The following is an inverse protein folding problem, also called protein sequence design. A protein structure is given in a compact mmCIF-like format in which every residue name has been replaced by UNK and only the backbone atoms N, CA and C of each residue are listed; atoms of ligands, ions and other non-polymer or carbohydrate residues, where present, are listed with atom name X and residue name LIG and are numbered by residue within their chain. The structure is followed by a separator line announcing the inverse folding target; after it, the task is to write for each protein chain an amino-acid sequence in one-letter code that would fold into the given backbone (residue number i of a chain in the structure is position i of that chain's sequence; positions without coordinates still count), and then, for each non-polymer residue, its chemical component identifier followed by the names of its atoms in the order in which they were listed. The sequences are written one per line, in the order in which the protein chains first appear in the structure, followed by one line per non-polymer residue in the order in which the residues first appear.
data_IF_015493169978
#
_entry.id   IF_015493169978
#
_cell.length_a   1.000
_cell.length_b   1.000
_cell.length_c   1.000
_cell.angle_alpha   90.00
_cell.angle_beta   90.00
_cell.angle_gamma   90.00
#
_symmetry.space_group_name_H-M   'P 1'
#
loop_
_entity.id
_entity.type
_entity.pdbx_description
1 polymer ?
#
# COMPACT_ATOMS: atom_id res chain seq x y z
N UNK A 1 -2.52 -13.63 -0.84
CA UNK A 1 -2.48 -14.44 -2.16
C UNK A 1 -0.41 -14.44 -2.93
N UNK A 2 -0.57 -12.94 -2.85
CA UNK A 2 0.65 -12.61 -3.68
C UNK A 2 2.28 -13.33 -3.30
N UNK A 3 2.53 -12.87 -1.99
CA UNK A 3 3.51 -13.98 -1.12
C UNK A 3 3.30 -15.47 -0.93
N UNK A 4 2.50 -16.16 -1.07
CA UNK A 4 1.85 -17.34 -1.21
C UNK A 4 2.57 -17.74 -2.80
N UNK A 5 1.86 -17.20 -3.40
CA UNK A 5 2.25 -17.34 -5.11
C UNK A 5 3.48 -17.10 -5.90
N UNK A 6 4.79 -16.15 -4.76
CA UNK A 6 5.82 -15.43 -5.37
C UNK A 6 6.84 -16.49 -4.51
N UNK A 7 6.24 -17.49 -3.49
CA UNK A 7 6.90 -18.12 -2.50
C UNK A 7 7.69 -17.38 -1.60
N UNK A 8 7.37 -15.83 -1.03
CA UNK A 8 8.44 -15.04 -0.43
C UNK A 8 7.76 -15.19 1.04
N UNK A 9 6.78 -16.42 1.43
CA UNK A 9 6.48 -16.07 2.41
C UNK A 9 7.76 -16.29 3.81
N UNK A 10 7.70 -15.05 5.22
CA UNK A 10 8.42 -15.34 5.45
C UNK A 10 8.15 -16.08 7.11
N UNK A 11 8.54 -16.68 7.43
CA UNK A 11 8.13 -17.43 9.04
C UNK A 11 8.16 -16.31 9.75
N UNK A 12 7.27 -16.54 10.92
CA UNK A 12 7.12 -15.08 11.57
C UNK A 12 7.77 -14.42 12.37
N UNK A 13 9.40 -14.81 12.72
CA UNK A 13 10.05 -14.49 13.62
C UNK A 13 10.95 -13.39 12.75
N UNK A 14 11.09 -13.51 11.20
CA UNK A 14 11.62 -12.98 10.26
C UNK A 14 10.69 -12.24 9.09
N UNK A 15 10.07 -11.96 9.48
CA UNK A 15 8.54 -10.88 8.73
C UNK A 15 8.94 -9.71 8.53
N UNK A 16 9.15 -9.12 9.68
CA UNK A 16 9.79 -7.80 9.68
C UNK A 16 10.79 -7.46 8.88
N UNK A 17 12.01 -7.82 8.99
CA UNK A 17 12.88 -8.07 8.42
C UNK A 17 12.62 -7.87 6.76
N UNK A 18 11.76 -8.63 6.24
CA UNK A 18 11.42 -8.75 4.91
C UNK A 18 10.40 -8.09 4.46
N UNK A 19 10.09 -6.79 5.02
CA UNK A 19 8.86 -6.12 5.34
C UNK A 19 7.42 -6.43 4.78
N UNK A 20 7.31 -7.32 5.73
CA UNK A 20 6.24 -7.99 5.49
C UNK A 20 5.34 -8.25 7.65
N UNK A 21 4.38 -8.16 6.84
CA UNK A 21 3.48 -7.86 8.38
C UNK A 21 1.73 -8.60 8.89
N UNK A 22 1.57 -8.77 9.63
CA UNK A 22 0.18 -9.18 10.04
C UNK A 22 -0.87 -7.89 9.95
N UNK A 23 -1.99 -8.08 8.40
CA UNK A 23 -3.27 -6.65 8.57
C UNK A 23 -4.46 -7.85 8.67
N UNK A 24 -4.97 -7.16 9.69
CA UNK A 24 -6.26 -8.04 9.70
C UNK A 24 -6.08 -9.72 9.91
N UNK A 25 -5.19 -10.12 10.54
CA UNK A 25 -5.24 -11.62 10.17
C UNK A 25 -4.26 -12.46 9.72
N UNK A 26 -4.27 -11.19 8.18
CA UNK A 26 -3.31 -12.22 6.89
C UNK A 26 -1.79 -11.09 7.29
N UNK A 27 -0.71 -12.54 6.52
CA UNK A 27 0.71 -12.13 6.14
C UNK A 27 0.70 -11.43 5.04
N UNK A 28 0.86 -9.77 4.98
CA UNK A 28 0.50 -9.12 3.83
C UNK A 28 2.41 -8.30 3.86
N UNK A 29 2.69 -7.41 2.43
CA UNK A 29 3.74 -6.89 2.38
C UNK A 29 3.42 -5.31 2.90
N UNK A 30 4.01 -4.39 4.17
CA UNK A 30 3.94 -3.82 4.48
C UNK A 30 4.43 -2.14 4.01
N UNK A 31 2.73 -1.85 3.24
CA UNK A 31 3.12 -0.95 2.56
C UNK A 31 3.03 0.73 3.43
N UNK A 32 2.94 0.31 4.64
CA UNK A 32 2.78 1.43 5.67
C UNK A 32 1.79 2.24 4.72
N UNK A 33 2.04 3.74 5.35
CA UNK A 33 0.77 4.98 5.26
C UNK A 33 -0.08 4.66 4.05
N UNK A 34 1.46 3.97 2.51
CA UNK A 34 0.91 4.59 1.14
C UNK A 34 -0.34 3.82 0.85
N UNK A 35 -0.52 2.28 1.63
CA UNK A 35 -2.02 1.53 1.68
C UNK A 35 -2.94 2.73 1.65
N UNK A 36 -2.70 3.27 2.96
CA UNK A 36 -4.43 3.81 3.25
C UNK A 36 -4.25 4.91 2.63
N UNK A 37 -3.44 5.70 1.71
CA UNK A 37 -3.70 6.90 0.95
C UNK A 37 -4.10 6.77 0.03
N UNK A 38 -3.78 5.27 -1.14
CA UNK A 38 -4.42 4.89 -2.36
C UNK A 38 -5.77 4.45 -2.06
N UNK A 39 -6.21 4.36 -0.58
CA UNK A 39 -7.12 3.30 -0.58
C UNK A 39 -8.53 4.73 -0.05
N UNK A 40 -7.97 5.56 0.74
CA UNK A 40 -8.66 7.24 0.79
C UNK A 40 -8.95 7.67 -0.36
N UNK A 41 -7.81 7.65 -1.32
CA UNK A 41 -7.85 8.30 -2.92
C UNK A 41 -8.71 8.00 -3.65
N UNK A 42 -9.26 6.48 -3.77
CA UNK A 42 -10.16 5.68 -4.43
C UNK A 42 -11.74 5.65 -3.88
N UNK A 43 -11.47 5.84 -2.39
CA UNK A 43 -13.22 5.80 -1.90
C UNK A 43 -13.39 7.32 -1.92
N UNK A 44 -12.70 8.10 -1.57
CA UNK A 44 -13.07 9.88 -2.02
C UNK A 44 -13.44 9.81 -3.68
N UNK A 45 -12.95 9.69 -4.39
CA UNK A 45 -13.14 9.73 -5.75
C UNK A 45 -14.35 8.90 -6.27
N UNK A 46 -14.50 7.42 -5.87
CA UNK A 46 -15.66 6.40 -5.48
C UNK A 46 -17.32 7.08 -5.06
N UNK A 47 -17.25 7.93 -4.05
CA UNK A 47 -18.30 8.35 -3.06
C UNK A 47 -18.39 9.74 -4.27
N UNK A 48 -17.76 10.42 -4.55
CA UNK A 48 -17.88 11.79 -5.13
C UNK A 48 -18.73 11.36 -6.83
N UNK A 49 -18.43 10.68 -7.65
CA UNK A 49 -18.68 9.89 -8.63
C UNK A 49 -19.79 9.14 -8.45
N UNK A 50 -20.10 8.64 -7.12
CA UNK A 50 -21.18 7.35 -7.22
C UNK A 50 -22.30 7.94 -6.40
N UNK A 51 -22.27 8.63 -5.42
CA UNK A 51 -23.61 9.13 -4.09
C UNK A 51 -24.48 8.99 -4.27
N UNK A 52 -24.83 9.72 -5.96
CA UNK A 52 -25.77 9.95 -6.55
C UNK A 52 -26.18 8.74 -7.55
N UNK A 53 -25.64 7.87 -8.48
CA UNK A 53 -25.83 6.91 -8.60
C UNK A 53 -27.34 5.83 -8.66
N UNK A 54 -28.50 6.52 -9.75
CA UNK A 54 -29.36 5.28 -9.99
C UNK A 54 -29.11 4.41 -10.66
N UNK A 55 -29.38 3.25 -10.41
CA UNK A 55 -29.47 2.06 -10.85
C UNK A 55 -31.12 1.59 -11.03
N UNK A 56 -31.28 0.76 -12.34
CA UNK A 56 -32.25 0.28 -13.09
C UNK A 56 -33.29 -0.77 -11.85
N UNK A 57 -34.61 -0.59 -11.54
CA UNK A 57 -35.31 -1.59 -10.96
C UNK A 57 -35.14 -2.94 -10.23
N UNK A 58 -34.34 -3.49 -10.58
CA UNK A 58 -33.79 -4.77 -10.50
C UNK A 58 -32.45 -4.26 -9.23
N UNK A 59 -31.64 -3.42 -9.77
CA UNK A 59 -30.43 -2.91 -8.36
C UNK A 59 -30.74 -1.77 -7.49
N UNK A 60 -32.39 -1.59 -7.82
CA UNK A 60 -32.71 -0.08 -6.55
C UNK A 60 -31.97 -0.27 -5.59
N UNK A 61 -32.15 -0.87 -5.06
CA UNK A 61 -31.37 -0.99 -3.58
C UNK A 61 -30.31 -1.14 -3.04
N UNK A 62 -29.24 -1.24 -4.07
CA UNK A 62 -28.12 -0.72 -4.49
C UNK A 62 -27.55 0.63 -4.66
N UNK A 63 -28.70 1.54 -5.27
CA UNK A 63 -28.56 3.18 -5.39
C UNK A 63 -28.32 4.01 -4.86
N UNK A 64 -27.65 5.00 -4.64
CA UNK A 64 -27.22 5.88 -4.32
C UNK A 64 -26.28 5.94 -3.22
N UNK A 65 -26.02 6.11 -1.91
CA UNK A 65 -24.57 6.07 -1.18
C UNK A 65 -24.21 4.68 -0.99
N UNK A 66 -25.35 3.58 -0.90
CA UNK A 66 -25.18 2.14 -0.79
C UNK A 66 -23.94 1.36 -1.85
N UNK A 67 -24.03 2.07 -2.96
CA UNK A 67 -23.43 2.07 -4.46
C UNK A 67 -21.80 2.22 -3.85
N UNK A 68 -21.93 2.81 -3.66
CA UNK A 68 -19.97 3.84 -2.99
C UNK A 68 -19.14 2.89 -2.33
N UNK A 69 -19.07 2.19 -1.50
CA UNK A 69 -18.95 0.88 -0.90
C UNK A 69 -18.52 -0.62 -1.64
N UNK A 70 -19.39 -0.68 -2.23
CA UNK A 70 -19.69 -2.05 -3.64
C UNK A 70 -18.25 -1.96 -4.87
N UNK A 71 -18.83 -1.11 -5.08
CA UNK A 71 -17.49 0.11 -6.46
C UNK A 71 -15.93 -0.09 -5.69
N UNK A 72 -16.03 0.82 -4.60
CA UNK A 72 -14.50 0.75 -4.12
C UNK A 72 -13.83 -0.84 -3.84
N UNK A 73 -15.05 -1.81 -3.38
CA UNK A 73 -14.27 -3.19 -3.07
C UNK A 73 -13.79 -3.46 -4.49
N UNK A 74 -14.96 -3.27 -5.36
CA UNK A 74 -14.85 -3.64 -6.91
C UNK A 74 -13.13 -3.26 -7.61
N UNK A 75 -13.28 -2.00 -6.97
CA UNK A 75 -11.84 -1.09 -7.67
C UNK A 75 -10.59 -1.43 -6.77
N UNK A 76 -11.25 -2.21 -5.44
CA UNK A 76 -9.76 -2.42 -4.88
C UNK A 76 -8.73 -4.12 -5.51
N UNK A 77 -9.77 -4.38 -5.68
CA UNK A 77 -9.31 -5.92 -6.50
C UNK A 77 -7.89 -5.69 -7.19
N UNK A 78 -8.13 -5.34 -7.94
CA UNK A 78 -7.04 -5.17 -9.26
C UNK A 78 -5.83 -4.16 -8.72
N UNK A 79 -6.15 -3.36 -7.81
CA UNK A 79 -5.21 -2.50 -7.19
C UNK A 79 -4.18 -2.88 -6.24
N UNK A 80 -5.15 -4.12 -5.28
CA UNK A 80 -4.21 -4.91 -4.36
C UNK A 80 -3.35 -5.86 -5.18
N UNK A 81 -4.12 -6.64 -6.13
CA UNK A 81 -2.97 -6.85 -7.36
C UNK A 81 -1.74 -6.47 -7.83
N UNK A 82 -1.98 -5.22 -7.93
CA UNK A 82 -0.63 -4.28 -8.88
C UNK A 82 -0.11 -3.84 -7.60
N UNK A 83 0.13 -3.18 -6.83
CA UNK A 83 0.57 -2.67 -5.91
C UNK A 83 1.46 -3.64 -5.33
N UNK A 84 1.80 -4.93 -5.36
CA UNK A 84 2.47 -5.47 -4.86
C UNK A 84 3.83 -5.67 -5.63
N UNK A 85 3.57 -5.25 -7.40
CA UNK A 85 4.49 -5.56 -8.28
C UNK A 85 5.73 -4.19 -8.01
N UNK A 86 4.62 -3.29 -7.93
CA UNK A 86 5.28 -1.98 -7.64
C UNK A 86 6.03 -1.50 -6.29
N UNK A 87 5.48 -2.32 -5.45
CA UNK A 87 6.20 -2.08 -4.24
C UNK A 87 7.52 -2.53 -4.23
N UNK A 88 7.65 -3.95 -4.88
CA UNK A 88 9.16 -4.84 -4.91
C UNK A 88 10.13 -3.82 -5.85
N UNK A 89 9.39 -3.28 -7.01
CA UNK A 89 10.40 -2.57 -7.74
C UNK A 89 11.10 -1.25 -7.04
N UNK A 90 10.32 -0.69 -6.15
CA UNK A 90 10.86 0.37 -5.11
C UNK A 90 11.65 -0.42 -4.12
N UNK A 91 11.31 -1.33 -3.35
CA UNK A 91 12.08 -2.27 -2.52
C UNK A 91 13.63 -2.77 -3.29
N UNK A 92 13.32 -2.97 -4.58
CA UNK A 92 15.14 -3.72 -5.41
C UNK A 92 15.72 -2.55 -5.75
N UNK A 93 15.18 -1.05 -5.57
CA UNK A 93 15.59 0.09 -6.08
C UNK A 93 16.47 0.81 -4.40
N UNK A 94 16.13 0.56 -3.58
CA UNK A 94 16.43 0.99 -2.38
C UNK A 94 17.57 -0.15 -2.16
N UNK A 95 17.19 -1.08 -2.21
CA UNK A 95 18.57 -2.07 -1.98
C UNK A 95 19.41 -1.80 -2.61
N UNK A 96 19.84 -1.33 -4.32
CA UNK A 96 20.87 -1.19 -4.96
C UNK A 96 21.38 0.19 -4.49
N UNK A 97 20.74 1.11 -3.52
CA UNK A 97 20.62 2.08 -3.47
C UNK A 97 21.50 2.26 -1.96
N UNK A 98 21.34 0.66 -1.25
CA UNK A 98 22.00 0.62 0.25
C UNK A 98 23.67 1.14 -0.27
N UNK A 99 24.38 1.12 -0.83
CA UNK A 99 25.70 1.54 -0.79
C UNK A 99 26.28 2.52 -0.66
N UNK A 100 25.27 3.83 -1.38
CA UNK A 100 25.13 5.61 -1.20
C UNK A 100 24.93 5.58 0.04
N UNK A 101 24.19 4.96 0.87
CA UNK A 101 23.67 4.68 2.31
C UNK A 101 24.73 4.25 2.83
N UNK A 102 25.23 3.12 3.14
CA UNK A 102 26.29 2.66 4.26
C UNK A 102 27.97 3.68 3.87
N UNK A 103 28.07 4.72 2.66
CA UNK A 103 28.72 5.46 3.08
C UNK A 103 29.01 6.16 4.16
N UNK A 104 30.21 6.13 4.99
CA UNK A 104 30.05 7.22 6.59
C UNK A 104 29.93 8.56 6.60
N UNK A 105 30.58 9.23 5.09
CA UNK A 105 30.51 10.92 5.51
C UNK A 105 29.25 11.26 4.99
N UNK A 106 28.39 10.52 3.91
CA UNK A 106 26.91 11.41 3.16
C UNK A 106 25.71 10.33 3.00
N UNK A 107 25.73 8.93 3.76
CA UNK A 107 24.87 7.84 4.31
C UNK A 107 24.18 8.52 5.16
N UNK A 108 24.42 9.26 6.13
CA UNK A 108 23.80 9.56 7.61
C UNK A 108 23.01 10.99 6.85
N UNK A 109 23.78 11.68 6.41
CA UNK A 109 22.95 12.87 5.67
C UNK A 109 21.65 12.70 5.06
N UNK A 110 22.22 11.87 3.61
CA UNK A 110 20.94 11.56 3.09
C UNK A 110 19.82 10.80 3.78
N UNK A 111 19.92 9.74 4.86
CA UNK A 111 19.54 8.78 5.42
C UNK A 111 18.37 9.93 6.28
N UNK A 112 19.24 10.79 6.56
CA UNK A 112 17.97 11.71 7.92
C UNK A 112 17.26 12.93 6.93
N UNK A 113 17.78 13.07 5.81
CA UNK A 113 16.66 14.00 5.03
C UNK A 113 15.43 13.17 4.54
N UNK A 114 15.91 12.26 3.80
CA UNK A 114 14.78 11.14 3.13
C UNK A 114 13.69 10.81 4.11
N UNK A 115 14.68 10.37 5.44
CA UNK A 115 13.81 10.43 6.70
C UNK A 115 12.34 11.06 6.94
N UNK A 116 13.14 12.30 7.30
CA UNK A 116 12.25 14.01 7.13
C UNK A 116 11.35 14.20 7.13
N UNK A 117 11.67 14.06 5.48
CA UNK A 117 10.71 13.97 4.09
C UNK A 117 9.92 13.31 4.12
N UNK A 118 9.93 12.29 4.61
CA UNK A 118 9.05 10.77 4.59
C UNK A 118 8.14 10.74 6.09
N UNK A 119 8.26 11.43 7.08
CA UNK A 119 7.62 11.96 8.14
C UNK A 119 5.95 12.46 7.44
N UNK A 120 5.82 13.26 7.07
CA UNK A 120 4.52 13.96 6.34
C UNK A 120 3.60 12.94 5.86
N UNK A 121 4.12 11.97 4.82
CA UNK A 121 3.65 10.59 4.34
C UNK A 121 3.47 9.55 4.95
N UNK A 122 3.98 9.41 6.20
CA UNK A 122 3.70 8.39 7.09
C UNK A 122 4.77 7.10 6.59
N UNK A 123 5.36 7.22 5.88
CA UNK A 123 6.52 6.39 4.88
C UNK A 123 7.74 6.69 5.87
N UNK A 124 8.09 7.36 6.77
CA UNK A 124 9.41 7.17 7.17
C UNK A 124 9.52 5.43 8.42
N UNK A 125 8.58 4.71 8.68
CA UNK A 125 8.49 3.35 8.74
C UNK A 125 9.50 2.42 7.67
N UNK A 126 9.71 2.85 6.58
CA UNK A 126 10.21 2.03 5.57
C UNK A 126 11.98 2.42 5.49
N UNK A 127 11.97 3.13 6.01
CA UNK A 127 13.73 3.58 5.62
C UNK A 127 14.14 3.39 7.41
N UNK A 128 13.49 2.63 8.57
CA UNK A 128 14.00 2.51 9.98
C UNK A 128 13.59 1.00 10.11
#
# INVERSE_FOLDING_TARGET
VYLIVTKTLAPQETMTQLGQGMVLGVQTLKIEALGGIIAGIVAAKCTDRFYKLQLPLAFAFFSGKKSVPIISFALMIPIGLVIPFFWGIITKVLISGSVIFMNKYVGPGIYVALNRLLIPFGLHHVLS
#
